data_IF_594458794030
#
_entry.id   IF_594458794030
#
_cell.length_a   1.000
_cell.length_b   1.000
_cell.length_c   1.000
_cell.angle_alpha   90.00
_cell.angle_beta   90.00
_cell.angle_gamma   90.00
#
_symmetry.space_group_name_H-M   'P 1'
#
loop_
_entity.id
_entity.type
_entity.pdbx_description
1 polymer ?
#
# COMPACT_ATOMS: atom_id res chain seq x y z
N UNK A 1 2.02 10.83 -8.02
CA UNK A 1 0.52 11.37 -8.11
C UNK A 1 0.02 10.72 -6.81
N UNK A 2 -0.70 10.10 -5.99
CA UNK A 2 -1.66 10.16 -4.91
C UNK A 2 -3.19 9.48 -5.73
N UNK A 3 -3.24 8.75 -5.30
CA UNK A 3 -4.52 8.40 -5.69
C UNK A 3 -5.84 7.76 -4.06
N UNK A 4 -6.65 7.93 -3.67
CA UNK A 4 -7.05 7.00 -2.93
C UNK A 4 -7.91 6.02 -3.25
N UNK A 5 -8.16 5.13 -2.77
CA UNK A 5 -8.85 4.03 -2.80
C UNK A 5 -10.38 3.99 -3.20
N UNK A 6 -10.80 5.09 -2.96
CA UNK A 6 -12.24 4.95 -3.44
C UNK A 6 -12.50 5.99 -4.18
N UNK A 7 -13.42 6.13 -5.49
CA UNK A 7 -13.14 7.56 -6.36
C UNK A 7 -14.14 8.52 -5.73
N UNK A 8 -13.43 9.49 -6.00
CA UNK A 8 -13.91 11.09 -5.95
C UNK A 8 -14.72 11.18 -4.55
N UNK A 9 -14.27 10.20 -3.44
CA UNK A 9 -14.10 10.46 -1.68
C UNK A 9 -13.45 10.86 -1.53
N UNK A 10 -13.62 11.84 -0.32
CA UNK A 10 -12.59 12.93 0.57
C UNK A 10 -12.79 11.90 2.18
N UNK A 11 -11.25 11.50 2.32
CA UNK A 11 -11.86 10.82 4.14
C UNK A 11 -10.74 11.87 4.94
N UNK A 12 -11.54 12.16 5.76
CA UNK A 12 -11.06 12.80 7.31
C UNK A 12 -10.69 11.77 8.17
N UNK A 13 -9.51 12.96 8.70
CA UNK A 13 -8.89 11.59 9.60
C UNK A 13 -8.14 12.67 10.86
N UNK A 14 -8.33 12.21 11.80
CA UNK A 14 -7.56 12.77 13.09
C UNK A 14 -6.12 12.59 13.20
N UNK A 15 -5.39 13.48 14.01
CA UNK A 15 -4.04 13.31 14.30
C UNK A 15 -3.72 12.07 14.49
N UNK A 16 -2.45 11.47 14.15
CA UNK A 16 -2.51 9.57 14.71
C UNK A 16 -2.34 9.00 14.34
N UNK A 17 -3.89 9.29 13.36
CA UNK A 17 -4.68 7.97 12.50
C UNK A 17 -3.37 7.09 11.31
N UNK A 18 -3.24 5.86 11.88
CA UNK A 18 -2.94 4.65 11.04
C UNK A 18 -3.00 4.63 10.03
N UNK A 19 -2.60 4.84 8.81
CA UNK A 19 -2.92 4.18 7.39
C UNK A 19 -1.82 3.44 6.83
N UNK A 20 -2.42 2.63 5.70
CA UNK A 20 -1.71 1.81 5.05
C UNK A 20 -1.53 2.83 3.23
N UNK A 21 0.00 2.35 3.10
CA UNK A 21 0.08 3.20 1.77
C UNK A 21 1.23 2.13 0.90
N UNK A 22 0.35 1.65 -0.36
CA UNK A 22 1.01 1.00 -1.21
C UNK A 22 1.17 1.48 -2.78
N UNK A 23 2.32 1.59 -3.14
CA UNK A 23 2.15 2.08 -4.62
C UNK A 23 2.04 0.98 -5.80
N UNK A 24 1.20 1.70 -6.54
CA UNK A 24 0.45 1.52 -7.30
C UNK A 24 1.72 -0.09 -8.41
N UNK A 25 2.94 0.84 -8.92
CA UNK A 25 4.18 0.10 -9.39
C UNK A 25 4.50 -1.11 -8.39
N UNK A 26 4.26 -1.04 -7.57
CA UNK A 26 4.70 -2.35 -6.31
C UNK A 26 3.54 -3.18 -6.57
N UNK A 27 2.46 -3.04 -6.80
CA UNK A 27 1.18 -4.09 -7.24
C UNK A 27 1.89 -4.78 -8.83
N UNK A 28 2.08 -3.60 -9.60
CA UNK A 28 2.09 -4.23 -11.01
C UNK A 28 3.37 -5.27 -11.05
N UNK A 29 4.61 -4.77 -10.25
CA UNK A 29 5.84 -5.46 -10.29
C UNK A 29 5.53 -7.15 -9.65
N UNK A 30 4.91 -6.77 -8.84
CA UNK A 30 4.21 -8.50 -8.02
C UNK A 30 3.65 -9.24 -8.97
N UNK A 31 2.41 -8.31 -9.62
CA UNK A 31 1.29 -9.47 -10.39
C UNK A 31 2.20 -10.07 -11.80
N UNK A 32 3.33 -8.91 -12.10
CA UNK A 32 4.18 -9.68 -13.33
C UNK A 32 4.90 -10.95 -13.32
N UNK A 33 5.12 -10.69 -11.56
CA UNK A 33 6.42 -11.97 -10.97
C UNK A 33 5.45 -13.20 -11.07
N UNK A 34 4.24 -13.00 -10.84
CA UNK A 34 2.96 -14.50 -10.35
C UNK A 34 2.71 -14.55 -11.81
N UNK A 35 2.34 -13.82 -12.81
CA UNK A 35 2.42 -14.13 -14.18
C UNK A 35 1.03 -13.91 -14.32
N UNK A 36 0.23 -13.22 -13.24
CA UNK A 36 -1.43 -12.94 -13.35
C UNK A 36 -1.68 -11.35 -12.95
N UNK A 37 -2.72 -10.38 -12.92
CA UNK A 37 -3.09 -9.31 -11.83
C UNK A 37 -3.71 -9.64 -10.97
N UNK A 38 -2.93 -9.10 -9.12
CA UNK A 38 -3.23 -8.94 -8.64
C UNK A 38 -4.16 -8.20 -7.98
N UNK A 39 -5.51 -7.95 -6.89
CA UNK A 39 -6.31 -7.40 -6.59
C UNK A 39 -5.67 -6.23 -5.71
N UNK A 40 -5.57 -4.80 -5.70
CA UNK A 40 -5.13 -4.01 -4.94
C UNK A 40 -5.90 -4.49 -3.65
N UNK A 41 -6.82 -4.51 -3.57
CA UNK A 41 -7.66 -4.83 -2.07
C UNK A 41 -7.50 -6.00 -1.45
N UNK A 42 -6.88 -6.79 -1.94
CA UNK A 42 -6.14 -7.95 -1.21
C UNK A 42 -5.47 -8.01 0.04
N UNK A 43 -4.83 -6.38 -0.50
CA UNK A 43 -3.91 -5.69 0.82
C UNK A 43 -4.48 -4.59 1.70
N UNK A 44 -5.41 -4.39 1.40
CA UNK A 44 -6.83 -3.64 2.27
C UNK A 44 -6.25 -2.16 2.35
N UNK A 45 -5.14 -1.35 1.43
CA UNK A 45 -4.42 0.10 1.72
C UNK A 45 -5.85 0.94 1.49
N UNK A 46 -5.46 2.20 2.59
CA UNK A 46 -5.72 3.27 2.53
C UNK A 46 -5.36 4.43 1.31
N UNK A 47 -4.39 4.07 1.41
CA UNK A 47 -4.00 4.81 0.28
C UNK A 47 -2.91 3.98 -0.95
N UNK A 48 -3.35 4.42 -2.18
CA UNK A 48 -2.88 4.01 -4.05
C UNK A 48 -2.40 4.99 -4.22
N UNK A 49 -0.69 4.98 -4.50
CA UNK A 49 -0.21 6.10 -4.83
C UNK A 49 0.37 5.75 -6.42
N UNK A 50 0.42 6.33 -7.46
CA UNK A 50 0.79 6.21 -8.90
C UNK A 50 2.02 6.85 -9.29
N UNK A 51 2.65 6.59 -10.10
CA UNK A 51 3.86 7.76 -10.76
C UNK A 51 5.01 7.28 -9.69
N UNK A 52 5.06 6.34 -8.71
CA UNK A 52 6.46 6.01 -7.94
C UNK A 52 6.43 4.86 -9.05
N UNK A 53 7.91 4.12 -8.92
CA UNK A 53 8.80 2.95 -8.96
C UNK A 53 8.47 2.22 -8.33
N UNK A 54 8.13 0.61 -8.72
CA UNK A 54 8.21 -0.21 -7.57
C UNK A 54 8.90 -0.29 -6.28
N UNK A 55 8.29 -0.84 -5.43
CA UNK A 55 8.81 -0.70 -4.01
C UNK A 55 9.63 0.77 -3.65
N UNK A 56 9.78 1.91 -4.32
CA UNK A 56 10.18 3.31 -3.74
C UNK A 56 9.68 3.72 -2.80
N UNK A 57 8.19 3.01 -2.01
CA UNK A 57 7.98 3.50 -0.79
C UNK A 57 8.68 2.89 0.43
N UNK A 58 9.31 2.12 0.10
CA UNK A 58 9.89 1.31 1.40
C UNK A 58 11.25 2.27 1.84
N UNK A 59 11.68 3.29 0.66
CA UNK A 59 12.86 3.83 0.92
C UNK A 59 12.25 5.48 1.57
N UNK A 60 11.17 5.11 1.90
CA UNK A 60 10.32 6.97 2.06
C UNK A 60 10.41 7.27 3.43
N UNK A 61 10.77 8.14 4.22
CA UNK A 61 10.71 8.54 5.87
C UNK A 61 9.66 9.13 5.91
N UNK A 62 8.85 10.46 4.93
CA UNK A 62 8.06 11.41 5.32
C UNK A 62 7.97 11.61 3.20
N UNK A 63 6.08 11.98 3.72
CA UNK A 63 5.77 12.40 2.84
C UNK A 63 4.77 13.28 2.77
N UNK A 64 4.22 14.27 1.75
CA UNK A 64 2.87 15.08 1.86
C UNK A 64 1.85 14.77 0.86
N UNK A 65 0.80 14.70 1.48
CA UNK A 65 -0.40 14.36 0.69
C UNK A 65 -1.14 15.55 0.94
N UNK A 66 -1.38 16.41 -0.74
CA UNK A 66 -1.87 17.74 -0.39
C UNK A 66 -1.38 18.58 0.86
N UNK A 67 -1.69 19.24 1.71
CA UNK A 67 -1.42 19.64 2.59
C UNK A 67 -1.24 18.84 4.13
N UNK A 68 -1.28 17.73 4.18
CA UNK A 68 -0.76 16.67 4.86
C UNK A 68 0.33 16.36 5.03
N UNK A 69 0.92 16.59 6.09
CA UNK A 69 2.54 15.13 6.25
C UNK A 69 1.94 13.92 7.03
N UNK A 70 3.01 13.06 6.39
CA UNK A 70 2.91 11.66 7.60
C UNK A 70 4.14 10.97 7.25
N UNK A 71 4.52 10.53 8.60
CA UNK A 71 6.03 9.99 8.51
C UNK A 71 5.30 8.25 8.27
N UNK A 72 6.52 7.72 7.23
CA UNK A 72 6.44 6.67 7.04
C UNK A 72 7.26 5.60 8.06
N UNK A 73 6.45 4.86 9.30
CA UNK A 73 7.01 4.39 10.30
C UNK A 73 7.61 2.71 10.34
N UNK A 74 7.21 1.86 9.53
CA UNK A 74 7.36 0.83 9.08
C UNK A 74 6.79 -0.29 7.87
N UNK A 75 7.50 -1.25 7.26
CA UNK A 75 7.17 -2.29 6.68
C UNK A 75 5.83 -2.95 7.18
N UNK A 76 4.56 -2.78 6.09
CA UNK A 76 3.41 -4.12 6.52
C UNK A 76 3.85 -5.40 6.38
N UNK A 77 3.98 -6.01 7.13
CA UNK A 77 3.73 -7.59 7.37
C UNK A 77 2.35 -8.06 6.74
N UNK A 78 2.60 -9.51 5.75
CA UNK A 78 1.98 -10.00 5.39
C UNK A 78 1.17 -10.70 5.60
N UNK A 79 0.23 -11.77 5.75
CA UNK A 79 -0.29 -12.83 6.09
C UNK A 79 -1.21 -13.67 5.21
N UNK A 80 -1.47 -14.85 5.51
CA UNK A 80 -2.41 -15.34 4.57
C UNK A 80 -3.63 -15.36 3.69
N UNK A 81 -3.97 -13.95 4.71
CA UNK A 81 -5.27 -13.14 4.16
C UNK A 81 -5.44 -12.57 3.09
N UNK A 82 -4.24 -12.47 2.69
CA UNK A 82 -3.91 -12.16 1.26
C UNK A 82 -4.00 -12.62 0.35
N UNK A 83 -3.95 -14.05 0.37
CA UNK A 83 -4.32 -15.48 -0.37
C UNK A 83 -5.57 -15.34 -0.78
N UNK A 84 -7.08 -14.63 -0.32
CA UNK A 84 -8.45 -14.92 0.02
C UNK A 84 -8.46 -13.92 -0.87
N UNK A 85 -9.14 -14.31 -1.89
CA UNK A 85 -9.68 -13.48 -3.18
C UNK A 85 -10.99 -12.31 -2.72
N UNK A 86 -10.85 -10.90 -2.75
CA UNK A 86 -12.33 -10.45 -2.56
C UNK A 86 -13.47 -10.62 -2.71
N UNK A 87 -13.48 -10.79 -3.74
CA UNK A 87 -15.11 -11.02 -4.27
C UNK A 87 -15.28 -12.11 -4.38
N UNK A 88 -14.87 -12.89 -4.29
CA UNK A 88 -15.42 -14.81 -3.77
C UNK A 88 -15.02 -15.06 -2.59
N UNK A 89 -14.09 -14.66 -1.60
CA UNK A 89 -13.81 -15.37 0.04
C UNK A 89 -13.00 -16.35 -0.91
N UNK A 90 -12.69 -16.66 -1.82
CA UNK A 90 -11.66 -18.24 -1.63
C UNK A 90 -10.35 -17.85 -1.70
N UNK A 91 -9.77 -18.97 -1.03
CA UNK A 91 -8.30 -18.84 -0.94
C UNK A 91 -7.51 -19.25 -2.27
N UNK A 92 -6.79 -18.84 -2.58
CA UNK A 92 -5.82 -19.09 -3.90
C UNK A 92 -5.31 -20.66 -3.76
N UNK A 93 -4.99 -21.62 -4.35
CA UNK A 93 -4.81 -22.83 -4.49
C UNK A 93 -3.55 -22.81 -4.38
N UNK A 94 -2.28 -21.71 -5.30
CA UNK A 94 -1.40 -21.76 -5.37
C UNK A 94 -0.54 -20.79 -4.03
N UNK A 95 -1.31 -20.52 -3.15
CA UNK A 95 -1.20 -19.29 -2.11
C UNK A 95 -0.43 -17.93 -2.93
N UNK A 96 -0.83 -17.50 -3.78
CA UNK A 96 -0.97 -16.47 -3.81
C UNK A 96 -1.20 -15.37 -3.53
N UNK A 97 -0.99 -14.05 -3.37
CA UNK A 97 0.42 -13.59 -3.39
C UNK A 97 1.64 -13.84 -2.55
N UNK A 98 1.46 -14.41 -1.52
CA UNK A 98 2.00 -14.45 -0.40
C UNK A 98 3.44 -15.70 -0.84
N UNK A 99 3.30 -16.53 -1.24
CA UNK A 99 4.32 -17.27 -2.12
C UNK A 99 5.02 -16.72 -2.79
N UNK A 100 4.86 -16.14 -3.58
CA UNK A 100 5.57 -14.87 -4.32
C UNK A 100 6.28 -13.69 -3.80
N UNK A 101 5.47 -12.82 -2.67
CA UNK A 101 6.18 -12.08 -1.96
C UNK A 101 7.53 -12.60 -1.23
N UNK A 102 6.96 -13.97 -0.68
CA UNK A 102 7.89 -14.42 -0.01
C UNK A 102 9.04 -14.90 -0.29
N UNK A 103 9.26 -14.78 -2.07
CA UNK A 103 10.95 -15.24 -2.55
C UNK A 103 11.77 -13.84 -2.67
N UNK A 104 11.16 -12.59 -2.87
CA UNK A 104 11.84 -11.14 -2.62
C UNK A 104 11.39 -10.54 -1.43
N UNK A 105 10.83 -10.72 -0.95
CA UNK A 105 10.27 -9.88 0.40
C UNK A 105 10.24 -10.41 1.88
N UNK A 106 10.87 -11.23 1.90
CA UNK A 106 11.23 -11.50 3.27
C UNK A 106 11.61 -11.50 4.40
N UNK A 107 11.43 -10.70 5.46
CA UNK A 107 12.32 -10.06 6.28
C UNK A 107 12.31 -10.69 7.44
N UNK A 108 13.66 -11.08 8.25
CA UNK A 108 13.44 -11.36 9.57
C UNK A 108 11.84 -12.71 9.48
N UNK A 109 11.85 -13.49 9.01
CA UNK A 109 10.37 -14.44 8.69
C UNK A 109 9.30 -13.49 8.62
N UNK A 110 8.82 -12.19 8.16
CA UNK A 110 8.00 -11.28 8.23
C UNK A 110 8.14 -11.39 6.46
N UNK A 111 6.92 -11.42 6.02
CA UNK A 111 6.70 -11.12 3.97
C UNK A 111 6.46 -9.34 4.67
N UNK A 112 7.16 -8.86 3.78
CA UNK A 112 6.41 -7.05 3.50
C UNK A 112 6.22 -6.73 1.97
N UNK A 113 4.98 -5.89 2.46
CA UNK A 113 4.52 -5.18 1.22
C UNK A 113 3.40 -4.19 1.66
N UNK A 114 4.09 -2.90 1.03
CA UNK A 114 3.18 -1.68 1.72
C UNK A 114 3.65 -0.90 3.09
N UNK A 115 3.86 -0.17 3.20
CA UNK A 115 4.32 0.93 4.31
C UNK A 115 2.95 1.43 5.22
N UNK A 116 3.82 1.61 6.50
CA UNK A 116 2.13 2.34 7.54
C UNK A 116 2.46 3.13 7.82
N UNK A 117 1.64 4.26 7.68
CA UNK A 117 2.03 5.22 7.95
C UNK A 117 1.33 5.96 9.01
N UNK A 118 1.74 7.05 9.84
CA UNK A 118 0.69 7.81 10.90
C UNK A 118 1.42 9.80 10.57
N UNK A 119 -0.34 9.90 10.68
CA UNK A 119 -0.04 11.46 9.89
C UNK A 119 0.27 12.27 11.35
N UNK A 120 0.53 13.72 10.72
CA UNK A 120 1.32 14.97 11.46
C UNK A 120 -0.05 15.92 11.22
N UNK A 121 -1.07 15.85 11.83
CA UNK A 121 -1.69 16.23 11.95
C UNK A 121 -3.20 15.90 11.18
N UNK A 122 -4.30 16.70 11.43
CA UNK A 122 -5.60 16.40 10.76
C UNK A 122 -6.10 16.82 9.40
N UNK A 123 -6.68 16.00 8.70
CA UNK A 123 -6.75 16.69 7.48
C UNK A 123 -8.09 15.68 6.73
N UNK A 124 -8.18 16.34 5.34
CA UNK A 124 -9.09 15.65 4.26
C UNK A 124 -7.84 14.85 3.25
N UNK A 125 -8.03 13.49 2.90
CA UNK A 125 -7.89 13.23 1.39
C UNK A 125 -8.55 12.74 0.00
N UNK A 126 -8.16 13.49 -0.64
CA UNK A 126 -8.77 13.06 -2.32
C UNK A 126 -8.20 12.34 -3.18
N UNK A 127 -9.06 11.35 -3.74
CA UNK A 127 -8.82 11.13 -4.94
C UNK A 127 -7.88 12.20 -6.36
N UNK A 128 -6.41 12.12 -6.28
CA UNK A 128 -6.04 12.96 -7.79
C UNK A 128 -4.90 13.64 -6.61
N UNK A 129 -4.94 14.02 -5.16
CA UNK A 129 -4.11 14.86 -4.40
C UNK A 129 -2.44 14.25 -5.00
N UNK A 130 -1.50 15.54 -5.12
CA UNK A 130 -0.27 15.50 -5.30
C UNK A 130 0.06 14.45 -3.93
N UNK A 131 1.49 13.34 -4.38
CA UNK A 131 1.97 13.47 -3.42
C UNK A 131 3.69 13.84 -3.19
N UNK A 132 4.07 14.59 -2.07
CA UNK A 132 5.56 14.98 -2.03
C UNK A 132 6.38 14.48 -1.32
N UNK A 133 7.48 13.63 -1.92
CA UNK A 133 8.22 13.05 -0.82
C UNK A 133 9.44 13.96 -0.67
N UNK A 134 8.98 14.02 0.96
CA UNK A 134 10.43 14.92 1.55
C UNK A 134 11.18 14.67 2.07
N UNK A 135 10.90 12.91 2.36
CA UNK A 135 12.61 12.19 2.69
C UNK A 135 12.51 10.57 2.56
#
# INVERSE_FOLDING_TARGET
>A
EAGYGKDDDQVGFADGFPLLLIGQASLDDLSQRIGRPMEMLRFRPNLVIEGSEAFAEDGWKRVRIGDVEFRVVKSCSRCILTTIAPASGERSADREPLATLKTYREQGGDVMFGQNLVNDGSGELAVGMPVTILE
#
